data_IF_363176727560
#
_entry.id   IF_363176727560
#
_cell.length_a   1.000
_cell.length_b   1.000
_cell.length_c   1.000
_cell.angle_alpha   90.00
_cell.angle_beta   90.00
_cell.angle_gamma   90.00
#
_symmetry.space_group_name_H-M   'P 1'
#
loop_
_entity.id
_entity.type
_entity.pdbx_description
1 polymer ?
#
# COMPACT_ATOMS: atom_id res chain seq x y z
N UNK A 1 -16.46 -17.89 -13.07
CA UNK A 1 -14.97 -16.95 -12.70
C UNK A 1 -15.68 -16.04 -13.74
N UNK A 2 -15.27 -14.81 -12.52
CA UNK A 2 -15.56 -13.48 -13.60
C UNK A 2 -13.68 -13.10 -13.51
N UNK A 3 -13.75 -12.61 -15.00
CA UNK A 3 -12.51 -12.07 -15.26
C UNK A 3 -12.96 -10.54 -15.85
N UNK A 4 -11.65 -9.79 -15.33
CA UNK A 4 -12.28 -8.20 -15.37
C UNK A 4 -10.94 -7.91 -16.71
N UNK A 5 -10.69 -7.55 -17.64
CA UNK A 5 -9.79 -6.46 -18.64
C UNK A 5 -10.48 -5.60 -18.27
N UNK A 6 -8.43 -4.50 -18.25
CA UNK A 6 -8.37 -3.44 -17.64
C UNK A 6 -7.03 -2.95 -18.65
N UNK A 7 -7.00 -1.81 -19.55
CA UNK A 7 -5.90 -1.45 -19.95
C UNK A 7 -4.44 -0.68 -18.88
N UNK A 8 -3.55 -0.67 -19.18
CA UNK A 8 -2.51 -0.17 -18.72
C UNK A 8 -2.23 1.28 -19.09
N UNK A 9 -2.35 2.08 -18.25
CA UNK A 9 -2.36 3.67 -18.82
C UNK A 9 -0.76 3.77 -19.44
N UNK A 10 -0.49 5.15 -19.86
CA UNK A 10 0.54 5.17 -20.52
C UNK A 10 1.71 5.67 -19.30
N UNK A 11 1.61 5.83 -18.11
CA UNK A 11 2.29 5.94 -16.85
C UNK A 11 2.65 4.66 -16.09
N UNK A 12 2.15 3.10 -17.09
CA UNK A 12 2.31 1.72 -16.46
C UNK A 12 1.17 1.57 -15.51
N UNK A 13 0.81 2.48 -14.95
CA UNK A 13 -0.67 2.30 -14.06
C UNK A 13 -1.71 1.77 -14.58
N UNK A 14 -2.35 0.74 -13.71
CA UNK A 14 -3.69 -0.07 -14.05
C UNK A 14 -4.68 0.40 -12.59
N UNK A 15 -5.68 0.37 -13.33
CA UNK A 15 -7.05 0.22 -12.02
C UNK A 15 -7.66 -0.82 -11.83
N UNK A 16 -7.93 -1.12 -10.48
CA UNK A 16 -7.90 -2.08 -9.82
C UNK A 16 -9.70 -2.21 -9.76
N UNK A 17 -10.49 -3.17 -10.34
CA UNK A 17 -11.91 -3.07 -10.47
C UNK A 17 -12.58 -2.85 -8.79
N UNK A 18 -13.70 -2.48 -9.00
CA UNK A 18 -14.51 -1.56 -7.42
C UNK A 18 -14.60 -3.20 -6.67
N UNK A 19 -14.90 -4.27 -7.73
CA UNK A 19 -15.59 -5.44 -6.95
C UNK A 19 -14.37 -5.94 -6.67
N UNK A 20 -13.14 -6.03 -7.43
CA UNK A 20 -11.78 -6.71 -6.65
C UNK A 20 -11.39 -5.82 -5.43
N UNK A 21 -11.69 -4.83 -5.12
CA UNK A 21 -11.55 -4.10 -4.19
C UNK A 21 -12.24 -3.87 -2.72
N UNK A 22 -13.59 -4.05 -2.79
CA UNK A 22 -14.43 -4.82 -2.18
C UNK A 22 -14.22 -5.68 -1.37
N UNK A 23 -14.25 -6.79 -1.96
CA UNK A 23 -13.99 -8.68 -1.99
C UNK A 23 -12.64 -8.52 -1.02
N UNK A 24 -11.47 -7.91 -1.37
CA UNK A 24 -10.00 -7.84 -0.57
C UNK A 24 -10.08 -6.97 0.18
N UNK A 25 -10.74 -6.18 0.99
CA UNK A 25 -10.82 -4.93 1.96
C UNK A 25 -9.09 -4.13 0.96
N UNK A 26 -9.54 -3.45 -0.31
CA UNK A 26 -8.47 -2.33 -0.53
C UNK A 26 -8.88 -0.81 -0.68
N UNK A 27 -8.57 -0.47 0.50
CA UNK A 27 -8.40 1.02 0.37
C UNK A 27 -7.60 2.26 -0.31
N UNK A 28 -8.10 2.89 -0.58
CA UNK A 28 -6.94 4.13 -0.41
C UNK A 28 -6.26 4.44 0.17
N UNK A 29 -4.88 4.38 0.03
CA UNK A 29 -3.55 4.51 0.90
C UNK A 29 -3.22 3.12 1.12
N UNK A 30 -3.50 2.04 1.00
CA UNK A 30 -2.88 0.34 0.95
C UNK A 30 -1.95 0.59 0.59
N UNK A 31 -0.78 0.51 1.17
CA UNK A 31 0.30 -0.75 0.25
C UNK A 31 0.44 -1.65 -0.18
N UNK A 32 0.36 -1.71 -1.28
CA UNK A 32 0.25 -3.55 -2.03
C UNK A 32 1.83 -4.01 -2.31
N UNK A 33 1.97 -4.67 -1.97
CA UNK A 33 2.76 -5.91 -2.22
C UNK A 33 2.63 -6.75 -3.39
N UNK A 34 3.97 -6.50 -4.41
CA UNK A 34 3.45 -6.90 -5.96
C UNK A 34 4.74 -8.54 -6.03
N UNK A 35 4.77 -9.41 -6.63
CA UNK A 35 5.62 -10.77 -6.71
C UNK A 35 5.76 -11.22 -7.80
N UNK A 36 6.44 -11.77 -8.80
CA UNK A 36 6.52 -12.18 -9.59
C UNK A 36 6.30 -13.80 -9.40
N UNK A 37 5.48 -14.18 -9.90
CA UNK A 37 5.20 -15.88 -9.80
C UNK A 37 5.09 -16.56 -11.17
N UNK A 38 5.50 -17.70 -11.12
CA UNK A 38 6.05 -18.57 -12.21
C UNK A 38 4.58 -18.35 -13.19
N UNK A 39 3.40 -17.95 -13.27
CA UNK A 39 2.78 -17.84 -14.11
C UNK A 39 1.79 -16.47 -13.97
N UNK A 40 2.40 -15.31 -13.41
CA UNK A 40 2.49 -13.84 -13.65
C UNK A 40 2.57 -13.06 -12.72
N UNK A 41 1.55 -12.04 -12.08
CA UNK A 41 1.81 -11.66 -11.03
C UNK A 41 1.14 -11.92 -10.07
N UNK A 42 1.33 -11.86 -8.95
CA UNK A 42 0.77 -11.61 -7.33
C UNK A 42 0.72 -10.57 -7.08
N UNK A 43 -0.33 -10.45 -6.16
CA UNK A 43 -0.68 -8.80 -5.33
C UNK A 43 -1.17 -9.13 -4.09
N UNK A 44 -0.65 -8.61 -2.99
CA UNK A 44 -1.06 -8.90 -1.94
C UNK A 44 -1.31 -7.73 -0.69
N UNK A 45 -1.87 -7.29 0.18
CA UNK A 45 -1.93 -6.24 0.82
C UNK A 45 -0.57 -6.48 2.30
N UNK A 46 0.19 -5.30 1.82
CA UNK A 46 1.01 -5.21 2.87
C UNK A 46 0.45 -5.31 4.52
N UNK A 47 1.26 -6.23 5.23
CA UNK A 47 0.87 -6.42 6.84
C UNK A 47 1.34 -5.82 6.80
N UNK A 48 0.84 -4.51 7.76
CA UNK A 48 1.63 -3.53 8.72
C UNK A 48 1.99 -3.95 9.93
N UNK A 49 3.07 -4.44 10.31
CA UNK A 49 3.75 -4.98 11.46
C UNK A 49 3.54 -3.55 12.58
N UNK A 50 2.70 -3.44 13.13
CA UNK A 50 2.45 -2.56 13.80
C UNK A 50 3.09 -2.75 15.34
N UNK A 51 3.72 -2.27 15.10
CA UNK A 51 4.99 -2.11 16.28
C UNK A 51 6.67 -0.85 16.56
N UNK A 52 6.36 -0.14 15.43
CA UNK A 52 7.84 0.54 15.39
C UNK A 52 7.83 1.74 15.14
N UNK A 53 6.46 2.47 15.10
CA UNK A 53 6.28 3.98 15.11
C UNK A 53 6.41 4.70 16.29
N UNK A 54 6.71 4.02 17.61
CA UNK A 54 6.89 4.79 18.98
C UNK A 54 7.83 5.22 19.23
N UNK A 55 8.28 6.13 18.29
CA UNK A 55 9.65 7.21 18.56
C UNK A 55 9.31 8.54 18.46
N UNK A 56 8.48 8.85 18.82
CA UNK A 56 8.32 10.08 19.20
C UNK A 56 9.60 11.34 18.91
N UNK A 57 9.77 13.06 18.29
CA UNK A 57 10.56 13.69 18.07
C UNK A 57 10.02 15.17 19.28
N UNK A 58 10.02 14.65 20.12
CA UNK A 58 9.52 15.17 21.37
C UNK A 58 10.91 15.54 22.31
N UNK A 59 11.67 16.05 21.71
CA UNK A 59 12.65 17.28 22.85
C UNK A 59 12.54 18.84 22.16
N UNK A 60 12.21 19.66 22.78
CA UNK A 60 12.05 20.84 22.58
C UNK A 60 13.21 20.85 23.25
N UNK A 61 14.59 21.26 22.44
CA UNK A 61 15.95 22.11 23.64
C UNK A 61 15.28 23.78 23.82
N UNK A 62 14.53 23.46 24.88
CA UNK A 62 14.25 24.60 25.57
C UNK A 62 15.59 25.00 26.54
N UNK A 63 16.85 25.86 26.70
CA UNK A 63 17.55 26.53 27.67
C UNK A 63 18.79 26.36 26.50
N UNK A 64 19.69 27.71 26.50
CA UNK A 64 20.87 28.36 26.85
C UNK A 64 20.91 29.29 25.72
N UNK A 65 20.83 30.64 25.96
CA UNK A 65 21.73 31.56 26.81
C UNK A 65 20.94 33.02 27.47
N UNK A 66 21.21 33.01 28.92
CA UNK A 66 21.36 34.73 29.45
C UNK A 66 22.89 35.48 29.51
#
# INVERSE_FOLDING_TARGET
MTAYKVRIGRNGRFTIPIEIRQRLGIETGDVMVFSLAPEGLSMSKAQTDSEQDRLSPHQKEDHENG
#
